data_IF_341698043948
#
_entry.id   IF_341698043948
#
_cell.length_a   1.000
_cell.length_b   1.000
_cell.length_c   1.000
_cell.angle_alpha   90.00
_cell.angle_beta   90.00
_cell.angle_gamma   90.00
#
_symmetry.space_group_name_H-M   'P 1'
#
loop_
_entity.id
_entity.type
_entity.pdbx_description
1 polymer ?
#
# COMPACT_ATOMS: atom_id res chain seq x y z
N UNK A 1 14.79 -10.22 -24.57
CA UNK A 1 14.46 -11.85 -23.60
C UNK A 1 14.07 -11.84 -22.54
N UNK A 2 12.85 -11.97 -22.76
CA UNK A 2 12.19 -12.34 -21.67
C UNK A 2 12.25 -13.33 -20.61
N UNK A 3 12.95 -13.48 -19.96
CA UNK A 3 13.48 -14.48 -18.74
C UNK A 3 12.21 -14.87 -18.49
N UNK A 4 11.72 -16.14 -18.22
CA UNK A 4 10.31 -17.02 -17.88
C UNK A 4 10.81 -16.46 -16.08
N UNK A 5 10.23 -15.96 -15.32
CA UNK A 5 10.32 -15.31 -13.94
C UNK A 5 9.49 -16.41 -13.23
N UNK A 6 10.05 -17.88 -12.49
CA UNK A 6 9.24 -18.34 -11.96
C UNK A 6 8.60 -17.77 -10.57
N UNK A 7 7.22 -17.38 -10.63
CA UNK A 7 6.92 -16.76 -9.12
C UNK A 7 6.14 -17.78 -8.15
N UNK A 8 6.95 -17.14 -6.87
CA UNK A 8 6.13 -18.84 -6.10
C UNK A 8 5.55 -17.64 -4.78
N UNK A 9 4.75 -18.25 -4.42
CA UNK A 9 3.53 -17.41 -3.41
C UNK A 9 3.94 -18.34 -2.07
N UNK A 10 4.13 -17.47 -0.92
CA UNK A 10 4.50 -18.20 0.44
C UNK A 10 3.85 -17.59 1.21
N UNK A 11 2.71 -18.01 1.17
CA UNK A 11 1.84 -18.12 2.73
C UNK A 11 2.50 -18.09 4.23
N UNK A 12 2.53 -17.22 4.78
CA UNK A 12 2.98 -16.82 6.30
C UNK A 12 1.92 -16.82 7.10
N UNK A 13 1.73 -17.98 8.21
CA UNK A 13 1.06 -17.63 9.30
C UNK A 13 1.64 -17.76 10.48
N UNK A 14 1.57 -16.49 11.12
CA UNK A 14 2.64 -16.11 12.25
C UNK A 14 1.79 -16.62 13.55
N UNK A 15 2.68 -17.22 14.27
CA UNK A 15 2.50 -18.23 15.43
C UNK A 15 2.26 -17.87 16.80
N UNK A 16 2.35 -15.93 16.76
CA UNK A 16 2.37 -14.81 17.73
C UNK A 16 2.10 -14.04 17.24
N UNK A 17 1.64 -12.94 18.54
CA UNK A 17 1.95 -11.38 17.53
C UNK A 17 2.93 -10.83 16.94
N UNK A 18 2.64 -10.13 15.87
CA UNK A 18 4.04 -9.73 15.20
C UNK A 18 4.01 -8.08 15.36
N UNK A 19 5.13 -7.64 15.74
CA UNK A 19 5.34 -5.99 16.44
C UNK A 19 6.46 -5.55 14.81
N UNK A 20 5.75 -4.62 13.75
CA UNK A 20 6.75 -4.03 13.04
C UNK A 20 6.36 -2.64 13.39
N UNK A 21 7.78 -2.20 13.72
CA UNK A 21 8.10 -0.93 14.58
C UNK A 21 8.40 0.36 13.03
N UNK A 22 7.57 1.66 13.79
CA UNK A 22 8.23 2.60 12.91
C UNK A 22 9.67 3.07 13.29
N UNK A 23 9.84 4.08 12.51
CA UNK A 23 11.33 5.27 12.14
C UNK A 23 11.40 5.34 13.86
N UNK A 24 10.65 5.56 14.79
CA UNK A 24 10.99 6.65 15.62
C UNK A 24 12.30 5.64 16.23
N UNK A 25 12.76 6.09 17.61
CA UNK A 25 13.58 5.89 18.75
C UNK A 25 12.58 5.13 19.64
N UNK A 26 12.82 3.39 20.10
CA UNK A 26 12.52 2.83 21.03
C UNK A 26 13.06 2.35 22.19
N UNK A 27 13.14 2.85 23.04
CA UNK A 27 14.02 2.33 24.55
C UNK A 27 13.05 1.46 24.98
N UNK A 28 13.80 0.91 26.35
CA UNK A 28 13.58 0.19 27.36
C UNK A 28 12.29 1.10 28.16
N UNK A 29 11.07 0.22 28.60
CA UNK A 29 9.70 1.45 29.22
C UNK A 29 9.11 1.91 27.66
N UNK A 30 9.37 2.22 26.34
CA UNK A 30 8.53 2.84 26.20
C UNK A 30 7.32 1.93 25.31
N UNK A 31 6.27 2.37 25.61
CA UNK A 31 4.75 1.88 24.77
C UNK A 31 5.24 1.89 23.32
N UNK A 32 4.92 0.94 22.45
CA UNK A 32 4.84 0.24 21.26
C UNK A 32 3.73 0.57 20.48
N UNK A 33 3.56 1.26 19.06
CA UNK A 33 2.48 0.65 18.39
C UNK A 33 3.08 -0.26 17.16
N UNK A 34 2.36 -1.51 16.82
CA UNK A 34 3.04 -1.91 15.35
C UNK A 34 2.40 -1.08 14.22
N UNK A 35 3.05 -1.79 12.91
CA UNK A 35 2.39 -1.09 12.03
C UNK A 35 2.02 -2.53 11.17
N UNK A 36 1.61 -2.39 9.65
CA UNK A 36 1.70 -3.46 8.87
C UNK A 36 3.31 -3.92 8.55
N UNK A 37 3.61 -4.79 8.25
CA UNK A 37 4.85 -5.28 7.66
C UNK A 37 4.74 -4.17 6.22
N UNK A 38 6.35 -4.02 6.53
CA UNK A 38 7.03 -3.26 5.04
C UNK A 38 7.26 -4.06 4.27
N UNK A 39 7.24 -3.58 3.31
CA UNK A 39 8.21 -4.64 2.09
C UNK A 39 9.32 -4.94 2.40
N UNK A 40 10.17 -3.65 2.78
CA UNK A 40 11.41 -4.10 3.03
C UNK A 40 11.90 -5.01 4.12
N UNK A 41 11.09 -5.40 5.14
CA UNK A 41 11.47 -5.84 6.44
C UNK A 41 11.09 -7.34 6.22
N UNK A 42 10.15 -7.27 5.24
CA UNK A 42 9.72 -8.83 4.86
C UNK A 42 10.53 -9.80 4.32
N UNK A 43 11.09 -8.99 3.30
CA UNK A 43 12.26 -9.01 2.05
C UNK A 43 13.90 -8.72 2.80
N UNK A 44 14.16 -8.52 3.32
CA UNK A 44 14.85 -8.71 4.33
C UNK A 44 15.14 -10.10 5.26
N UNK A 45 14.25 -10.45 6.07
CA UNK A 45 14.08 -11.33 6.63
C UNK A 45 14.17 -13.06 5.99
N UNK A 46 13.70 -13.36 4.68
CA UNK A 46 13.22 -14.08 3.53
C UNK A 46 14.86 -14.00 3.41
N UNK A 47 15.65 -12.66 2.76
CA UNK A 47 16.84 -12.83 2.29
C UNK A 47 17.99 -13.44 3.30
N UNK A 48 17.59 -12.97 4.49
CA UNK A 48 18.97 -13.37 6.28
C UNK A 48 18.43 -14.95 6.15
N UNK A 49 17.10 -15.36 5.63
CA UNK A 49 16.89 -16.89 5.84
C UNK A 49 17.54 -17.92 4.42
N UNK A 50 17.49 -17.42 3.41
CA UNK A 50 18.21 -17.89 2.49
C UNK A 50 19.79 -17.77 2.38
N UNK A 51 19.97 -16.77 2.94
CA UNK A 51 22.02 -16.37 2.88
C UNK A 51 22.24 -17.84 3.95
N UNK A 52 21.40 -18.19 4.94
CA UNK A 52 21.33 -19.01 6.31
C UNK A 52 21.60 -20.57 4.87
N UNK A 53 20.38 -20.93 4.69
CA UNK A 53 20.81 -21.77 3.46
C UNK A 53 21.81 -22.16 2.74
N UNK A 54 22.48 -21.20 1.95
CA UNK A 54 23.53 -20.89 1.21
C UNK A 54 24.66 -21.22 2.51
N UNK A 55 24.72 -21.29 3.27
CA UNK A 55 25.84 -21.26 4.47
C UNK A 55 26.63 -19.99 4.15
N UNK A 56 26.40 -18.78 4.21
CA UNK A 56 26.78 -17.83 3.78
C UNK A 56 27.54 -17.43 5.02
N UNK A 57 28.92 -16.81 4.63
CA UNK A 57 29.74 -15.99 5.93
C UNK A 57 29.11 -14.75 5.86
N UNK A 58 28.37 -13.84 6.69
CA UNK A 58 27.48 -12.84 7.03
C UNK A 58 28.88 -11.89 7.50
N UNK A 59 30.17 -11.98 7.54
CA UNK A 59 31.30 -11.21 7.85
C UNK A 59 32.02 -11.06 6.13
N UNK A 60 32.08 -11.77 5.33
CA UNK A 60 31.98 -11.34 4.16
C UNK A 60 31.52 -10.67 3.52
N UNK A 61 29.90 -10.87 3.60
CA UNK A 61 28.64 -9.95 2.59
C UNK A 61 29.08 -8.40 3.50
N UNK A 62 29.46 -8.66 4.68
CA UNK A 62 29.07 -7.07 5.78
C UNK A 62 29.78 -6.45 4.75
N UNK A 63 31.01 -6.93 4.56
CA UNK A 63 32.46 -6.55 3.89
C UNK A 63 32.34 -5.77 2.59
N UNK A 64 31.45 -6.98 1.75
CA UNK A 64 31.32 -6.52 0.29
C UNK A 64 29.98 -5.26 0.68
N UNK A 65 29.36 -5.49 1.07
CA UNK A 65 27.97 -4.59 1.32
C UNK A 65 28.43 -2.98 1.52
N UNK A 66 29.71 -2.88 2.50
CA UNK A 66 30.33 -1.61 2.70
C UNK A 66 31.10 -1.09 1.89
N UNK A 67 31.98 -2.18 0.75
CA UNK A 67 32.61 -1.49 -0.33
C UNK A 67 31.74 -1.33 -1.76
N UNK A 68 30.78 -2.27 -1.91
CA UNK A 68 29.77 -1.72 -2.77
C UNK A 68 28.84 -0.97 -3.05
N UNK A 69 28.41 -0.70 -1.46
CA UNK A 69 27.16 0.33 -1.51
C UNK A 69 25.57 -0.21 -2.13
N UNK A 70 25.41 -0.93 -2.34
CA UNK A 70 24.65 -1.64 -3.11
C UNK A 70 24.06 -3.27 -2.74
N UNK A 71 23.09 -4.01 -1.69
CA UNK A 71 22.69 -5.01 -1.54
C UNK A 71 22.67 -6.08 -2.85
N UNK A 72 22.21 -6.16 -4.07
CA UNK A 72 22.50 -6.73 -5.29
C UNK A 72 24.06 -6.95 -5.31
N UNK A 73 24.75 -5.84 -5.67
CA UNK A 73 26.53 -6.06 -5.51
C UNK A 73 26.95 -6.52 -5.10
N UNK A 74 26.51 -6.90 -3.39
CA UNK A 74 27.09 -7.08 -2.28
C UNK A 74 27.31 -8.72 -2.54
N UNK A 75 25.61 -9.09 -2.91
CA UNK A 75 25.04 -10.54 -3.20
C UNK A 75 25.97 -11.21 -4.36
N UNK A 76 26.60 -10.44 -5.52
CA UNK A 76 26.89 -11.16 -6.37
C UNK A 76 28.61 -10.98 -6.32
N UNK A 77 28.97 -10.41 -5.30
CA UNK A 77 30.41 -10.39 -4.87
C UNK A 77 30.86 -11.42 -3.70
N UNK A 78 29.51 -11.80 -3.48
CA UNK A 78 29.91 -12.67 -1.96
C UNK A 78 29.72 -14.34 -2.54
N UNK A 79 30.92 -15.19 -2.78
CA UNK A 79 30.95 -16.14 -3.03
C UNK A 79 29.60 -17.12 -2.71
N UNK A 80 28.90 -17.80 -3.29
CA UNK A 80 27.49 -18.75 -3.04
C UNK A 80 25.95 -17.72 -2.76
N UNK A 81 26.50 -16.65 -2.64
CA UNK A 81 24.97 -15.40 -2.81
C UNK A 81 24.93 -14.87 -3.97
N UNK A 82 25.58 -15.20 -5.10
CA UNK A 82 25.20 -15.01 -6.18
C UNK A 82 23.78 -15.26 -6.87
N UNK A 83 23.08 -16.22 -6.52
CA UNK A 83 21.61 -16.55 -6.73
C UNK A 83 20.85 -15.32 -6.51
N UNK A 84 20.82 -15.01 -4.96
CA UNK A 84 20.35 -13.81 -4.51
C UNK A 84 19.88 -12.70 -4.89
N UNK A 85 21.37 -12.32 -6.23
CA UNK A 85 20.93 -11.53 -6.42
C UNK A 85 19.51 -11.25 -7.54
N UNK A 86 19.30 -12.34 -8.07
CA UNK A 86 18.21 -12.56 -9.14
C UNK A 86 16.85 -12.83 -8.10
N UNK A 87 16.98 -13.07 -7.33
CA UNK A 87 15.49 -13.11 -6.68
C UNK A 87 15.09 -11.89 -6.25
N UNK A 88 13.87 -11.55 -6.92
CA UNK A 88 12.79 -10.36 -6.38
C UNK A 88 11.61 -10.72 -5.56
N UNK A 89 11.58 -10.13 -4.71
CA UNK A 89 10.26 -9.73 -3.54
C UNK A 89 9.12 -9.05 -3.75
N UNK A 90 7.77 -9.66 -4.01
CA UNK A 90 6.53 -8.33 -4.23
C UNK A 90 5.59 -8.84 -2.16
N UNK A 91 4.99 -7.87 -2.29
CA UNK A 91 4.36 -8.05 -1.18
C UNK A 91 4.82 -7.19 0.08
N UNK A 92 4.43 -7.43 1.18
CA UNK A 92 3.61 -8.32 1.50
C UNK A 92 1.60 -8.18 1.10
N UNK A 93 1.22 -8.93 1.45
CA UNK A 93 0.01 -8.50 0.98
C UNK A 93 -0.66 -9.48 1.92
N UNK A 94 -1.75 -8.74 2.60
CA UNK A 94 -2.34 -9.80 3.49
C UNK A 94 -3.21 -10.95 3.14
N UNK A 95 -3.78 -12.15 3.19
CA UNK A 95 -4.51 -12.67 1.99
C UNK A 95 -6.01 -13.43 3.31
N UNK A 96 -7.19 -13.53 2.34
CA UNK A 96 -7.96 -14.21 3.08
C UNK A 96 -8.16 -15.72 2.42
N UNK A 97 -7.76 -16.64 3.91
CA UNK A 97 -8.22 -18.00 4.02
C UNK A 97 -9.50 -18.30 3.34
N UNK A 98 -10.22 -19.80 2.88
CA UNK A 98 -11.04 -20.39 2.85
C UNK A 98 -12.12 -20.32 4.09
N UNK A 99 -11.39 -20.29 4.64
CA UNK A 99 -12.14 -20.55 6.34
C UNK A 99 -11.98 -19.32 6.94
N UNK A 100 -11.78 -18.07 6.64
CA UNK A 100 -11.86 -16.66 7.13
C UNK A 100 -13.46 -16.19 6.37
N UNK A 101 -14.25 -16.37 7.86
CA UNK A 101 -15.72 -15.39 7.16
C UNK A 101 -15.70 -14.10 8.59
N UNK A 102 -15.72 -12.99 7.72
CA UNK A 102 -15.94 -11.82 8.51
C UNK A 102 -17.46 -10.69 7.19
N UNK A 103 -18.29 -10.76 8.04
CA UNK A 103 -19.25 -10.01 7.51
C UNK A 103 -18.88 -8.52 6.36
N UNK A 104 -19.25 -9.22 5.22
CA UNK A 104 -18.85 -8.07 3.82
C UNK A 104 -17.71 -8.72 3.13
N UNK A 105 -16.80 -9.92 4.06
CA UNK A 105 -16.01 -10.80 2.77
C UNK A 105 -16.81 -11.64 1.65
N UNK A 106 -16.50 -11.49 0.26
CA UNK A 106 -17.11 -12.47 -0.53
C UNK A 106 -16.43 -13.72 -0.18
N UNK A 107 -17.07 -15.11 -0.63
CA UNK A 107 -16.67 -16.30 -0.65
C UNK A 107 -15.17 -16.36 -1.15
N UNK A 108 -14.56 -15.54 -1.59
CA UNK A 108 -13.38 -15.52 -2.44
C UNK A 108 -12.03 -15.67 -1.62
N UNK A 109 -11.19 -16.11 -1.69
CA UNK A 109 -10.10 -16.63 -1.11
C UNK A 109 -8.78 -15.96 -2.10
N UNK A 110 -8.15 -15.30 -1.59
CA UNK A 110 -7.25 -14.55 -2.03
C UNK A 110 -6.29 -13.17 -1.37
N UNK A 111 -5.24 -12.31 -2.05
CA UNK A 111 -4.58 -11.30 -1.50
C UNK A 111 -5.66 -10.58 -1.17
N UNK A 112 -5.66 -9.20 -0.29
CA UNK A 112 -6.28 -8.46 0.08
C UNK A 112 -5.61 -7.21 -0.33
N UNK A 113 -5.95 -6.01 -1.25
CA UNK A 113 -5.15 -4.99 -1.83
C UNK A 113 -5.42 -4.25 -1.09
N UNK A 114 -4.69 -2.84 -0.39
CA UNK A 114 -5.83 -1.57 0.22
C UNK A 114 -6.66 -0.70 -0.15
N UNK A 115 -7.36 -0.32 0.16
CA UNK A 115 -8.40 0.27 -0.61
C UNK A 115 -7.42 1.57 -1.94
N UNK A 116 -8.29 1.70 -3.13
CA UNK A 116 -7.34 3.14 -3.55
C UNK A 116 -7.67 3.97 -2.86
N UNK A 117 -7.62 5.67 -2.45
CA UNK A 117 -7.79 6.71 -2.39
C UNK A 117 -8.70 7.57 -3.06
N UNK A 118 -9.33 6.69 -4.05
CA UNK A 118 -10.48 7.33 -4.82
C UNK A 118 -11.76 6.34 -4.27
N UNK A 119 -11.65 4.97 -3.39
CA UNK A 119 -13.07 4.96 -2.93
C UNK A 119 -12.69 5.65 -1.70
N UNK A 120 -13.51 6.41 -1.53
CA UNK A 120 -14.82 7.46 -0.61
C UNK A 120 -16.17 6.63 0.19
N UNK A 121 -16.03 6.77 1.45
CA UNK A 121 -17.29 7.13 2.54
C UNK A 121 -18.18 8.61 1.93
N UNK A 122 -19.44 8.23 1.29
CA UNK A 122 -20.37 9.47 1.70
C UNK A 122 -21.24 9.57 2.49
N UNK A 123 -21.33 10.89 2.80
CA UNK A 123 -21.41 11.40 4.09
C UNK A 123 -22.98 11.79 3.79
N UNK A 124 -23.95 11.50 4.69
CA UNK A 124 -25.46 12.24 4.34
C UNK A 124 -25.53 13.44 5.31
N UNK A 125 -26.45 14.20 5.28
CA UNK A 125 -27.02 15.93 5.76
C UNK A 125 -26.22 16.09 7.27
N UNK A 126 -26.38 14.56 8.09
CA UNK A 126 -25.62 14.55 9.50
C UNK A 126 -24.52 14.58 9.55
N UNK A 127 -23.67 13.79 9.02
CA UNK A 127 -22.38 13.70 8.80
C UNK A 127 -21.97 12.22 8.65
N UNK A 128 -23.08 11.41 8.77
CA UNK A 128 -23.44 9.71 9.25
C UNK A 128 -22.57 9.02 7.72
N UNK A 129 -22.36 8.09 7.64
CA UNK A 129 -21.73 7.14 6.54
C UNK A 129 -23.21 6.81 5.61
N UNK A 130 -23.60 6.93 4.50
CA UNK A 130 -24.71 6.83 3.89
C UNK A 130 -24.01 5.79 2.61
N UNK A 131 -23.06 5.23 2.42
CA UNK A 131 -22.34 4.36 1.34
C UNK A 131 -21.11 4.78 0.74
N UNK A 132 -20.77 4.13 -0.17
CA UNK A 132 -19.38 4.14 -0.48
C UNK A 132 -19.54 4.45 -2.19
N UNK A 133 -18.66 5.30 -2.91
CA UNK A 133 -18.48 5.96 -3.85
C UNK A 133 -16.90 5.89 -4.71
N UNK A 134 -17.01 5.96 -5.80
CA UNK A 134 -15.48 6.10 -6.54
C UNK A 134 -15.65 7.72 -6.94
N UNK A 135 -14.60 8.34 -6.85
CA UNK A 135 -14.18 9.70 -6.88
C UNK A 135 -13.60 9.35 -8.95
N UNK A 136 -14.47 10.28 -9.44
CA UNK A 136 -14.15 10.64 -10.96
C UNK A 136 -13.26 11.69 -11.35
N UNK A 137 -12.18 11.11 -12.02
CA UNK A 137 -11.36 12.54 -12.09
C UNK A 137 -12.03 13.20 -13.05
N UNK A 138 -12.07 14.57 -12.84
CA UNK A 138 -12.18 15.87 -13.53
C UNK A 138 -12.16 15.64 -15.11
N UNK A 139 -13.12 15.79 -15.90
CA UNK A 139 -13.04 15.52 -17.33
C UNK A 139 -12.16 16.96 -18.23
N UNK A 140 -11.11 16.57 -18.83
CA UNK A 140 -10.44 17.31 -19.74
C UNK A 140 -11.04 18.48 -20.37
N UNK A 141 -10.60 20.07 -20.10
CA UNK A 141 -11.45 21.39 -20.41
C UNK A 141 -12.76 21.73 -19.35
N UNK A 142 -12.95 21.36 -17.99
CA UNK A 142 -13.28 21.64 -17.39
C UNK A 142 -12.65 22.45 -16.42
N UNK A 143 -13.41 23.76 -15.77
CA UNK A 143 -13.03 24.64 -15.52
C UNK A 143 -13.50 24.28 -13.83
N UNK A 144 -11.98 24.61 -12.94
CA UNK A 144 -11.80 24.27 -11.92
C UNK A 144 -13.18 25.00 -10.53
N UNK A 145 -13.73 24.36 -9.76
CA UNK A 145 -14.29 24.58 -8.96
C UNK A 145 -13.83 25.56 -7.59
N UNK A 146 -14.21 26.85 -7.23
CA UNK A 146 -13.95 27.94 -6.79
C UNK A 146 -12.26 28.54 -6.08
N UNK A 147 -11.79 28.19 -7.61
CA UNK A 147 -10.76 28.63 -7.66
C UNK A 147 -10.74 30.07 -8.90
N UNK A 148 -10.37 31.37 -8.13
CA UNK A 148 -10.54 32.75 -9.35
C UNK A 148 -10.20 32.47 -10.41
N UNK A 149 -11.94 32.44 -10.73
CA UNK A 149 -11.74 33.32 -12.11
C UNK A 149 -12.09 34.72 -12.16
N UNK A 150 -12.17 35.16 -10.90
CA UNK A 150 -12.17 36.93 -10.38
C UNK A 150 -11.28 38.17 -10.87
N UNK A 151 -11.10 38.12 -12.04
CA UNK A 151 -10.90 39.23 -12.57
C UNK A 151 -10.82 39.96 -13.57
N UNK A 152 -11.64 39.04 -15.23
CA UNK A 152 -12.15 39.35 -15.73
C UNK A 152 -10.76 39.12 -16.71
N UNK A 153 -10.17 39.26 -16.71
CA UNK A 153 -8.50 39.18 -17.06
C UNK A 153 -8.42 37.58 -17.99
N UNK A 154 -7.52 37.31 -19.16
CA UNK A 154 -7.62 36.25 -19.44
C UNK A 154 -6.37 35.36 -18.83
N UNK A 155 -6.46 34.36 -19.67
CA UNK A 155 -5.57 33.26 -18.52
C UNK A 155 -4.33 33.42 -18.60
N UNK A 156 -3.93 34.19 -19.90
CA UNK A 156 -1.96 34.50 -20.22
C UNK A 156 -2.06 35.79 -19.45
N UNK A 157 -3.33 36.44 -19.15
CA UNK A 157 -2.43 37.67 -17.82
C UNK A 157 -1.80 37.60 -16.46
N UNK A 158 -2.30 36.22 -15.84
CA UNK A 158 -1.72 35.81 -14.80
C UNK A 158 -0.31 35.51 -14.67
N UNK A 159 0.51 36.04 -13.77
CA UNK A 159 1.73 36.03 -13.25
C UNK A 159 1.89 34.09 -13.10
N UNK A 160 1.17 33.52 -12.65
CA UNK A 160 1.09 31.94 -12.47
C UNK A 160 0.48 31.43 -13.51
N UNK A 161 -0.17 31.92 -14.87
CA UNK A 161 -0.60 31.29 -15.76
C UNK A 161 0.31 30.05 -17.11
N UNK A 162 1.64 29.93 -16.47
CA UNK A 162 2.07 28.77 -17.10
C UNK A 162 2.04 27.35 -16.08
N UNK A 163 1.71 27.73 -14.66
CA UNK A 163 1.13 26.70 -13.73
C UNK A 163 0.29 26.72 -12.99
N UNK A 164 -1.09 27.41 -13.63
CA UNK A 164 -2.43 27.74 -13.57
C UNK A 164 -3.02 27.04 -14.72
N UNK A 165 -2.25 26.42 -15.60
CA UNK A 165 -2.60 24.89 -16.03
C UNK A 165 -2.60 23.82 -16.20
N UNK A 166 -1.95 23.49 -14.94
CA UNK A 166 -0.97 23.02 -14.30
C UNK A 166 -1.65 22.25 -13.08
N UNK A 167 -2.44 22.76 -12.40
CA UNK A 167 -2.58 22.49 -10.95
C UNK A 167 -4.12 22.84 -11.12
N UNK A 168 -4.82 21.27 -11.16
CA UNK A 168 -6.37 20.97 -11.36
C UNK A 168 -6.95 20.61 -10.08
N UNK A 169 -7.91 20.27 -9.30
CA UNK A 169 -8.76 19.91 -8.54
C UNK A 169 -8.78 18.54 -9.15
N UNK A 170 -8.45 17.22 -8.43
CA UNK A 170 -8.47 15.93 -8.97
C UNK A 170 -9.73 15.40 -9.57
N UNK A 171 -10.91 16.13 -9.06
CA UNK A 171 -12.08 15.40 -8.73
C UNK A 171 -13.23 15.84 -8.92
N UNK A 172 -14.07 15.59 -9.64
CA UNK A 172 -15.35 16.10 -10.29
C UNK A 172 -16.20 16.26 -8.85
N UNK A 173 -16.67 17.75 -8.62
CA UNK A 173 -17.21 17.63 -7.28
C UNK A 173 -18.87 17.43 -7.15
N UNK A 174 -19.08 16.73 -5.96
CA UNK A 174 -20.06 15.98 -6.32
C UNK A 174 -21.10 16.62 -4.89
N UNK A 175 -22.41 16.52 -4.95
CA UNK A 175 -23.76 17.27 -4.41
C UNK A 175 -23.89 16.75 -2.84
N UNK A 176 -22.59 16.10 -2.07
CA UNK A 176 -22.52 15.72 -0.54
C UNK A 176 -21.07 15.61 -0.39
N UNK A 177 -20.91 15.41 0.95
CA UNK A 177 -19.48 15.24 1.56
C UNK A 177 -19.13 14.06 1.53
N UNK A 178 -17.91 13.55 1.52
CA UNK A 178 -17.38 12.50 1.45
C UNK A 178 -15.55 12.47 2.36
N UNK A 179 -15.78 11.23 2.86
CA UNK A 179 -14.15 10.97 3.42
C UNK A 179 -13.43 9.94 3.44
N UNK A 180 -11.92 9.84 3.07
CA UNK A 180 -11.48 9.13 2.64
C UNK A 180 -11.69 7.55 3.56
N UNK A 181 -12.07 6.61 3.46
CA UNK A 181 -12.19 5.60 4.55
C UNK A 181 -10.48 4.58 3.98
N UNK A 182 -10.18 4.47 4.63
CA UNK A 182 -8.79 3.04 4.84
C UNK A 182 -9.93 1.43 5.09
N UNK A 183 -8.88 0.53 4.04
CA UNK A 183 -9.26 -0.59 4.57
C UNK A 183 -8.83 -1.41 3.39
N UNK A 184 -9.48 -2.50 3.16
CA UNK A 184 -9.15 -3.50 2.08
C UNK A 184 -10.21 -4.16 1.17
N UNK A 185 -10.10 -4.53 -0.34
CA UNK A 185 -10.58 -5.06 -0.97
C UNK A 185 -10.07 -6.51 -1.14
N UNK A 186 -11.42 -7.48 -1.33
CA UNK A 186 -11.12 -8.64 -2.11
C UNK A 186 -10.78 -8.50 -3.56
N UNK A 187 -10.35 -9.48 -4.19
CA UNK A 187 -10.32 -9.97 -6.05
C UNK A 187 -11.63 -9.08 -6.44
N UNK A 188 -12.62 -9.35 -6.17
CA UNK A 188 -14.05 -9.24 -6.41
C UNK A 188 -14.35 -7.37 -6.04
N UNK A 189 -14.14 -7.37 -5.10
CA UNK A 189 -14.48 -5.64 -4.65
C UNK A 189 -13.32 -5.23 -5.89
N UNK A 190 -12.35 -5.43 -5.43
CA UNK A 190 -10.71 -4.51 -6.81
C UNK A 190 -11.04 -4.75 -8.10
N UNK A 191 -11.75 -5.97 -8.79
CA UNK A 191 -12.48 -6.17 -10.15
C UNK A 191 -13.96 -5.25 -10.31
N UNK A 192 -14.73 -4.94 -9.37
CA UNK A 192 -15.91 -3.92 -9.75
C UNK A 192 -15.10 -2.42 -9.43
N UNK A 193 -13.98 -1.93 -8.89
CA UNK A 193 -13.41 -0.79 -9.04
C UNK A 193 -12.80 -0.38 -10.08
N UNK A 194 -12.25 -1.56 -10.65
CA UNK A 194 -11.52 -1.19 -11.76
C UNK A 194 -12.22 -0.94 -13.17
N UNK A 195 -13.43 -1.51 -12.93
CA UNK A 195 -14.68 -1.22 -13.77
C UNK A 195 -15.16 0.28 -13.18
N UNK A 196 -14.93 0.75 -12.81
CA UNK A 196 -15.35 2.21 -12.32
C UNK A 196 -16.87 2.25 -11.23
N UNK A 197 -16.76 0.89 -11.02
CA UNK A 197 -18.16 0.43 -9.55
C UNK A 197 -17.93 0.72 -8.35
N UNK A 198 -18.60 1.24 -7.33
CA UNK A 198 -18.04 1.46 -6.22
C UNK A 198 -18.50 0.29 -5.32
N UNK A 199 -18.06 -0.38 -4.12
CA UNK A 199 -18.58 -1.12 -3.69
C UNK A 199 -19.22 -0.96 -2.40
N UNK A 200 -20.23 -1.97 -2.21
CA UNK A 200 -20.97 -1.45 -0.59
C UNK A 200 -20.03 -1.20 0.33
N UNK A 201 -19.07 -1.93 0.76
CA UNK A 201 -18.40 -1.30 1.84
C UNK A 201 -17.06 -2.43 1.45
N UNK A 202 -15.92 -1.25 1.90
CA UNK A 202 -14.36 -1.67 2.28
C UNK A 202 -14.19 -2.72 3.63
N UNK A 203 -13.44 -3.68 3.48
CA UNK A 203 -13.28 -4.50 4.54
C UNK A 203 -12.32 -3.68 5.47
N UNK A 204 -12.69 -3.44 6.97
CA UNK A 204 -12.08 -2.93 7.67
C UNK A 204 -10.84 -3.30 8.35
N UNK A 205 -9.84 -2.41 8.65
CA UNK A 205 -8.58 -3.57 8.77
C UNK A 205 -8.32 -3.74 10.19
N UNK A 206 -8.98 -3.54 11.53
CA UNK A 206 -9.70 -4.14 12.84
C UNK A 206 -10.24 -5.36 12.17
N UNK A 207 -10.67 -5.81 11.13
CA UNK A 207 -10.71 -7.28 10.78
C UNK A 207 -9.81 -8.32 10.95
N UNK A 208 -8.53 -8.04 10.18
CA UNK A 208 -7.75 -8.59 9.61
C UNK A 208 -6.64 -8.91 11.43
N UNK A 209 -6.53 -8.20 12.25
CA UNK A 209 -5.42 -7.85 12.83
C UNK A 209 -5.98 -6.97 14.27
N UNK A 210 -5.66 -8.10 15.31
CA UNK A 210 -6.05 -7.35 16.66
C UNK A 210 -4.94 -6.78 17.37
N UNK A 211 -5.03 -5.35 17.95
CA UNK A 211 -3.94 -4.96 18.86
C UNK A 211 -4.01 -5.70 20.00
N UNK A 212 -3.25 -6.34 20.47
CA UNK A 212 -3.02 -6.81 21.74
C UNK A 212 -2.22 -5.72 22.64
N UNK A 213 -3.44 -4.68 23.69
CA UNK A 213 -3.17 -4.28 24.48
C UNK A 213 -2.19 -4.77 25.30
N UNK A 214 -1.00 -4.53 26.08
CA UNK A 214 -0.15 -4.73 26.43
C UNK A 214 -0.73 -4.07 27.84
N UNK A 215 -1.34 -4.88 29.35
CA UNK A 215 -1.18 -4.09 30.37
C UNK A 215 -0.09 -4.41 31.33
#
# INVERSE_FOLDING_TARGET
MTMDMKTTAILMDPLDVLFFRDGRPFNAGDSGQSLLPQPRVLAGALRTHLMRCLNADFGSYTKALREKGSCLEAYAATPGLEPLASVGFRGPWLYVDKNYSHPGTSASTGPLVPAPATLVERMDQRGEAAGMDLLRPMPAGQPLPGWPYSSGAPLSAQPWADCASAIRPLWVPGAYSWESRAGYLDSDMLASVQKGQAVEQALPAAAFYEWEPRT
#
